data_IF_146098838778
#
_entry.id   IF_146098838778
#
_cell.length_a   1.000
_cell.length_b   1.000
_cell.length_c   1.000
_cell.angle_alpha   90.00
_cell.angle_beta   90.00
_cell.angle_gamma   90.00
#
_symmetry.space_group_name_H-M   'P 1'
#
loop_
_entity.id
_entity.type
_entity.pdbx_description
1 polymer ?
#
# COMPACT_ATOMS: atom_id res chain seq x y z
N UNK A 1 -5.77 15.44 1.58
CA UNK A 1 -6.74 14.22 1.26
C UNK A 1 -6.91 13.58 -0.28
N UNK A 2 -6.91 12.80 -0.22
CA UNK A 2 -6.28 11.76 -1.88
C UNK A 2 -7.79 10.94 -2.31
N UNK A 3 -8.41 11.22 -2.45
CA UNK A 3 -9.93 10.07 -2.63
C UNK A 3 -10.21 9.66 -4.41
N UNK A 4 -10.76 9.18 -4.51
CA UNK A 4 -11.59 8.57 -5.64
C UNK A 4 -12.03 9.04 -6.10
N UNK A 5 -13.09 10.02 -7.30
CA UNK A 5 -14.04 10.43 -7.84
C UNK A 5 -15.41 9.78 -7.13
N UNK A 6 -14.95 8.52 -7.93
CA UNK A 6 -16.03 7.75 -7.72
C UNK A 6 -15.52 6.27 -6.66
N UNK A 7 -15.83 6.15 -5.57
CA UNK A 7 -15.16 4.92 -4.89
C UNK A 7 -15.85 3.60 -5.90
N UNK A 8 -14.79 2.69 -5.83
CA UNK A 8 -14.53 1.57 -6.59
C UNK A 8 -14.48 1.37 -8.25
N UNK A 9 -14.62 2.88 -8.53
CA UNK A 9 -14.34 3.05 -10.30
C UNK A 9 -13.19 3.95 -10.67
N UNK A 10 -12.47 3.96 -9.53
CA UNK A 10 -11.11 4.54 -9.89
C UNK A 10 -10.15 3.39 -9.35
N UNK A 11 -9.16 3.07 -10.88
CA UNK A 11 -8.64 1.85 -10.82
C UNK A 11 -7.39 2.34 -10.93
N UNK A 12 -6.68 1.45 -10.22
CA UNK A 12 -4.89 1.30 -10.67
C UNK A 12 -4.46 0.26 -10.81
N UNK A 13 -3.58 0.51 -11.93
CA UNK A 13 -3.33 -0.52 -13.31
C UNK A 13 -2.20 -1.08 -13.74
N UNK A 14 -1.59 -2.19 -14.18
CA UNK A 14 -0.33 -2.55 -14.77
C UNK A 14 0.76 -2.48 -13.43
N UNK A 15 1.68 -1.44 -14.05
CA UNK A 15 2.96 -1.70 -13.38
C UNK A 15 2.55 -0.62 -12.19
N UNK A 16 1.93 -0.68 -11.19
CA UNK A 16 1.81 0.69 -10.27
C UNK A 16 1.77 0.46 -8.97
N UNK A 17 1.96 1.35 -7.97
CA UNK A 17 2.76 1.49 -6.51
C UNK A 17 2.31 3.22 -5.77
N UNK A 18 1.73 3.08 -4.57
CA UNK A 18 1.75 4.33 -4.01
C UNK A 18 3.25 4.26 -2.86
N UNK A 19 3.46 5.38 -2.92
CA UNK A 19 4.37 5.39 -2.04
C UNK A 19 3.32 6.81 -0.96
N UNK A 20 4.13 7.09 0.55
CA UNK A 20 2.93 8.16 1.42
C UNK A 20 4.05 8.60 2.17
N UNK A 21 4.31 9.60 1.91
CA UNK A 21 5.18 10.28 3.11
C UNK A 21 4.80 11.76 3.93
N UNK A 22 5.50 12.25 4.99
CA UNK A 22 4.95 13.34 5.53
C UNK A 22 3.45 12.73 6.44
N UNK A 23 2.64 13.68 6.88
CA UNK A 23 1.50 13.65 7.98
C UNK A 23 0.22 14.18 8.03
N UNK A 24 -0.70 13.09 8.38
CA UNK A 24 -2.24 13.54 8.33
C UNK A 24 -2.73 13.21 7.05
N UNK A 25 -2.13 12.60 6.16
CA UNK A 25 -2.68 12.11 4.80
C UNK A 25 -3.48 11.26 4.94
N UNK A 26 -4.98 11.33 4.46
CA UNK A 26 -5.87 10.40 3.89
C UNK A 26 -6.28 10.13 2.91
N UNK A 27 -6.06 8.47 1.93
CA UNK A 27 -6.50 8.05 0.73
C UNK A 27 -6.97 7.07 1.16
N UNK A 28 -8.15 6.76 -0.05
CA UNK A 28 -9.43 6.85 0.62
C UNK A 28 -10.02 6.34 -1.05
N UNK A 29 -10.52 5.25 -0.98
CA UNK A 29 -11.51 4.50 -2.23
C UNK A 29 -10.70 3.79 -3.71
N UNK A 30 -9.05 4.04 -3.44
CA UNK A 30 -8.59 3.33 -5.01
C UNK A 30 -8.94 1.70 -5.03
N UNK A 31 -8.74 1.09 -6.31
CA UNK A 31 -8.92 0.08 -6.42
C UNK A 31 -7.46 -0.51 -7.57
N UNK A 32 -6.69 -1.55 -6.65
CA UNK A 32 -5.56 -1.92 -7.04
C UNK A 32 -5.75 -2.85 -8.11
N UNK A 33 -6.09 -3.61 -8.96
CA UNK A 33 -6.68 -4.57 -10.12
C UNK A 33 -5.39 -4.65 -11.03
N UNK A 34 -5.48 -5.88 -12.02
CA UNK A 34 -4.96 -6.37 -13.25
C UNK A 34 -3.62 -5.62 -13.69
N UNK A 35 -2.79 -6.20 -12.51
CA UNK A 35 -1.44 -5.61 -12.38
C UNK A 35 -0.63 -5.98 -11.26
N UNK A 36 0.73 -5.45 -11.04
CA UNK A 36 1.69 -5.68 -10.61
C UNK A 36 2.53 -4.66 -9.60
N UNK A 37 3.21 -4.69 -8.61
CA UNK A 37 4.01 -3.54 -8.46
C UNK A 37 5.64 -3.89 -8.82
N UNK A 38 5.89 -2.58 -9.42
CA UNK A 38 7.28 -2.75 -10.08
C UNK A 38 8.54 -3.25 -8.83
N UNK A 39 8.19 -2.75 -7.49
CA UNK A 39 9.15 -2.35 -6.49
C UNK A 39 9.08 -3.50 -5.70
N UNK A 40 9.32 -2.91 -4.69
CA UNK A 40 9.11 -4.32 -2.97
C UNK A 40 7.52 -4.11 -2.49
N UNK A 41 6.83 -3.20 -2.57
CA UNK A 41 5.39 -2.81 -2.46
C UNK A 41 4.73 -2.76 -2.90
N UNK A 42 3.04 -2.65 -2.68
CA UNK A 42 2.20 -2.07 -3.96
C UNK A 42 1.97 -0.61 -2.50
N UNK A 43 1.60 -0.78 -1.28
CA UNK A 43 1.85 0.57 -0.86
C UNK A 43 2.62 0.98 0.61
N UNK A 44 3.44 2.03 0.42
CA UNK A 44 4.60 2.13 1.40
C UNK A 44 4.36 3.02 2.09
N UNK A 45 4.00 3.36 3.21
CA UNK A 45 4.32 4.30 4.12
C UNK A 45 5.34 5.01 4.46
N UNK A 46 6.14 5.26 3.37
CA UNK A 46 7.51 6.04 3.09
C UNK A 46 7.57 6.08 1.50
N UNK A 47 8.41 7.55 1.45
CA UNK A 47 8.53 7.60 0.12
C UNK A 47 9.93 6.88 -0.35
N UNK A 48 10.53 6.79 -1.47
CA UNK A 48 11.77 6.40 -1.69
C UNK A 48 13.02 6.82 -1.57
N UNK A 49 12.77 8.21 -0.57
CA UNK A 49 14.38 8.86 -0.12
C UNK A 49 13.95 8.05 1.33
N UNK A 50 13.16 7.64 2.28
CA UNK A 50 13.12 6.83 3.19
C UNK A 50 12.41 7.77 4.52
N UNK A 51 11.53 8.86 4.11
CA UNK A 51 10.87 9.82 4.71
C UNK A 51 9.41 8.92 5.13
N UNK A 52 9.27 8.79 6.33
CA UNK A 52 8.55 8.10 6.99
C UNK A 52 6.92 8.83 6.72
N UNK A 53 5.61 8.11 6.69
CA UNK A 53 4.25 8.69 7.27
C UNK A 53 3.93 8.54 8.50
N UNK A 54 3.54 9.59 9.16
CA UNK A 54 2.68 9.37 10.80
C UNK A 54 1.84 10.14 10.23
N UNK A 55 0.45 9.47 11.31
CA UNK A 55 -0.69 9.72 11.69
C UNK A 55 -1.75 9.76 9.94
N UNK A 56 -1.28 9.11 9.13
CA UNK A 56 -1.66 8.83 7.83
C UNK A 56 -3.13 7.50 8.18
N UNK A 57 -3.88 8.05 7.09
CA UNK A 57 -5.18 6.60 7.04
C UNK A 57 -5.16 6.31 5.57
N UNK A 58 -5.35 5.28 5.27
CA UNK A 58 -5.44 3.85 4.21
C UNK A 58 -7.06 3.61 4.72
N UNK A 59 -7.71 4.32 4.04
CA UNK A 59 -9.47 3.56 3.79
C UNK A 59 -10.20 3.22 2.71
N UNK A 60 -10.64 2.53 2.86
CA UNK A 60 -11.77 1.73 1.33
C UNK A 60 -10.89 1.27 0.40
N UNK A 61 -10.13 1.16 0.15
CA UNK A 61 -9.19 0.75 -0.45
C UNK A 61 -9.11 -0.97 -1.16
N UNK A 62 -9.19 -1.67 -2.49
CA UNK A 62 -9.21 -2.19 -2.83
C UNK A 62 -7.89 -3.10 -3.27
N UNK A 63 -7.35 -4.04 -3.31
CA UNK A 63 -5.82 -4.99 -3.34
C UNK A 63 -6.41 -6.07 -4.24
N UNK A 64 -7.19 -6.50 -5.26
CA UNK A 64 -7.29 -7.59 -6.21
C UNK A 64 -6.65 -8.03 -7.32
N UNK A 65 -5.70 -9.45 -6.46
CA UNK A 65 -5.32 -10.01 -7.33
C UNK A 65 -3.96 -8.98 -8.10
N UNK A 66 -3.54 -8.06 -7.24
CA UNK A 66 -2.12 -7.54 -7.71
C UNK A 66 -0.75 -8.28 -7.87
N UNK A 67 -0.78 -9.56 -7.89
CA UNK A 67 0.56 -10.32 -7.85
C UNK A 67 1.17 -10.14 -8.71
N UNK A 68 2.37 -10.51 -8.14
CA UNK A 68 3.78 -10.78 -9.02
C UNK A 68 3.62 -11.86 -10.20
N UNK A 69 4.03 -11.59 -11.88
CA UNK A 69 3.76 -12.50 -12.37
C UNK A 69 4.26 -13.78 -11.90
N UNK A 70 5.49 -14.28 -11.37
CA UNK A 70 6.19 -15.25 -11.09
C UNK A 70 5.63 -14.98 -9.72
N UNK A 71 5.17 -16.06 -9.37
CA UNK A 71 4.75 -16.86 -7.12
C UNK A 71 6.40 -16.49 -6.93
N UNK A 72 7.88 -17.02 -7.61
CA UNK A 72 8.79 -16.96 -6.58
C UNK A 72 9.31 -15.65 -6.41
N UNK A 73 8.82 -14.43 -7.22
CA UNK A 73 9.17 -13.37 -6.84
C UNK A 73 8.24 -12.47 -5.53
N UNK A 74 9.47 -11.79 -4.97
CA UNK A 74 8.98 -11.94 -3.72
C UNK A 74 8.35 -10.20 -4.08
N UNK A 75 7.09 -9.65 -3.07
CA UNK A 75 6.73 -8.38 -2.89
C UNK A 75 6.09 -8.53 -1.59
N UNK A 76 5.79 -7.27 -0.73
CA UNK A 76 4.53 -7.16 0.01
C UNK A 76 3.42 -6.47 -0.61
N UNK A 77 2.44 -6.37 -0.20
CA UNK A 77 1.04 -5.65 -0.29
C UNK A 77 1.28 -4.37 0.10
N UNK A 78 1.33 -4.12 1.50
CA UNK A 78 1.20 -2.91 2.01
C UNK A 78 2.54 -2.63 3.20
N UNK A 79 3.23 -2.10 3.37
CA UNK A 79 4.10 -1.73 4.20
C UNK A 79 4.01 -0.81 5.04
N UNK A 80 4.12 -0.76 6.41
CA UNK A 80 3.87 0.02 7.38
C UNK A 80 5.06 0.61 7.89
N UNK A 81 5.65 1.72 7.86
CA UNK A 81 6.51 2.27 8.75
C UNK A 81 5.78 3.68 9.22
N UNK A 82 6.70 4.27 10.37
CA UNK A 82 5.92 5.42 11.33
C UNK A 82 4.71 4.99 12.23
N UNK A 83 4.75 6.21 12.87
CA UNK A 83 3.61 5.95 13.57
C UNK A 83 1.98 6.60 13.72
N UNK A 84 1.36 5.83 13.90
CA UNK A 84 0.08 6.21 14.22
C UNK A 84 -0.72 6.18 12.63
N UNK A 85 -0.49 5.40 11.99
CA UNK A 85 -0.50 4.88 10.49
C UNK A 85 -1.91 4.01 10.64
N UNK A 86 -3.00 4.10 10.02
CA UNK A 86 -4.31 3.11 9.76
C UNK A 86 -4.35 2.29 8.62
N UNK A 87 -4.99 1.05 8.56
CA UNK A 87 -5.67 0.34 7.10
C UNK A 87 -6.83 0.43 7.92
N UNK A 88 -7.69 0.40 7.20
CA UNK A 88 -9.23 0.83 7.87
C UNK A 88 -10.26 0.25 6.45
N UNK A 89 -11.41 -0.45 6.76
CA UNK A 89 -12.39 -0.62 5.90
C UNK A 89 -11.99 -1.49 4.25
N UNK A 90 -10.62 -2.43 4.10
CA UNK A 90 -10.33 -2.63 3.06
C UNK A 90 -10.49 -3.71 2.80
N UNK A 91 -10.47 -4.03 1.60
CA UNK A 91 -10.34 -5.77 0.87
C UNK A 91 -8.87 -5.98 0.19
N UNK A 92 -8.03 -6.34 1.01
CA UNK A 92 -6.54 -7.29 0.60
C UNK A 92 -7.60 -8.62 0.17
N UNK A 93 -7.12 -9.39 -1.90
CA UNK A 93 -7.64 -10.70 -2.11
C UNK A 93 -6.92 -11.24 -3.03
N UNK A 94 -6.27 -12.44 -3.45
CA UNK A 94 -5.85 -13.49 -4.48
C UNK A 94 -3.90 -12.69 -4.45
N UNK A 95 -3.16 -12.22 -3.34
CA UNK A 95 -1.76 -12.78 -2.96
C UNK A 95 -1.17 -13.76 -3.01
N UNK A 96 -0.69 -14.39 -4.45
CA UNK A 96 0.06 -15.62 -4.49
C UNK A 96 1.13 -15.88 -4.94
N UNK A 97 2.19 -14.37 -4.73
CA UNK A 97 3.36 -14.63 -5.22
C UNK A 97 4.52 -14.58 -3.11
N UNK A 98 5.59 -14.76 -3.33
CA UNK A 98 6.15 -14.95 -2.11
C UNK A 98 6.20 -13.51 -1.09
N UNK A 99 6.20 -13.01 0.09
CA UNK A 99 6.31 -12.38 0.53
C UNK A 99 4.68 -11.78 1.40
N UNK A 100 4.87 -11.40 2.71
CA UNK A 100 3.56 -10.91 3.47
C UNK A 100 2.54 -10.36 2.24
N UNK A 101 1.14 -10.15 3.11
CA UNK A 101 0.67 -9.09 2.25
C UNK A 101 0.91 -7.85 3.31
N UNK A 102 0.90 -8.03 4.54
CA UNK A 102 0.78 -6.62 5.35
C UNK A 102 2.26 -7.04 6.08
N UNK A 103 2.99 -5.93 6.12
CA UNK A 103 4.67 -6.09 6.77
C UNK A 103 4.27 -4.66 7.70
N UNK A 104 4.58 -4.63 9.07
CA UNK A 104 4.78 -3.97 9.96
C UNK A 104 6.85 -3.42 9.90
N UNK A 105 7.04 -2.53 9.79
CA UNK A 105 8.75 -2.15 9.91
C UNK A 105 8.72 -1.65 11.23
N UNK A 106 9.91 -2.22 12.48
CA UNK A 106 9.61 -1.40 13.78
C UNK A 106 11.49 -0.61 13.88
N UNK A 107 12.22 -1.09 12.81
CA UNK A 107 13.40 -0.64 12.55
C UNK A 107 13.68 0.82 12.63
N UNK A 108 14.60 1.61 13.62
CA UNK A 108 14.41 3.01 13.45
C UNK A 108 13.42 3.71 14.41
N UNK A 109 13.66 4.68 15.03
CA UNK A 109 12.93 5.73 16.00
C UNK A 109 11.76 6.23 15.56
N UNK A 110 12.19 6.50 14.32
CA UNK A 110 10.32 7.11 13.78
C UNK A 110 9.16 6.32 13.11
N UNK A 111 9.72 5.00 13.15
CA UNK A 111 8.84 3.78 13.57
C UNK A 111 8.62 3.73 14.55
N UNK A 112 8.98 3.66 16.22
CA UNK A 112 8.32 2.89 17.43
C UNK A 112 7.40 3.82 18.07
#
# INVERSE_FOLDING_TARGET
>A
RITAETPGQVFVEGQSCLYISGEYLQIDGLHFRNGHTPGKAVIQFRDSHGQVANHCRLTRIAIDHFTQPSRHNRDHWIEFYGRHNSLENSTLLGKSNRGPTVRVFLKGNENI
#
